data_IF_892801826184
#
_entry.id   IF_892801826184
#
_cell.length_a   1.000
_cell.length_b   1.000
_cell.length_c   1.000
_cell.angle_alpha   90.00
_cell.angle_beta   90.00
_cell.angle_gamma   90.00
#
_symmetry.space_group_name_H-M   'P 1'
#
loop_
_entity.id
_entity.type
_entity.pdbx_description
1 polymer ?
#
# COMPACT_ATOMS: atom_id res chain seq x y z
N UNK A 1 14.61 -39.91 -23.91
CA UNK A 1 13.36 -39.98 -23.12
C UNK A 1 13.07 -38.99 -22.47
N UNK A 2 11.92 -38.24 -22.82
CA UNK A 2 11.29 -36.92 -22.45
C UNK A 2 10.92 -37.24 -21.03
N UNK A 3 11.32 -36.78 -20.05
CA UNK A 3 10.74 -36.72 -18.89
C UNK A 3 9.59 -35.77 -18.27
N UNK A 4 8.53 -35.80 -18.32
CA UNK A 4 7.34 -34.98 -17.76
C UNK A 4 6.94 -35.09 -16.18
N UNK A 5 7.93 -34.57 -15.05
CA UNK A 5 7.11 -34.19 -13.98
C UNK A 5 6.51 -33.26 -13.91
N UNK A 6 6.10 -33.28 -12.39
CA UNK A 6 5.44 -31.81 -11.57
C UNK A 6 6.18 -31.93 -10.50
N UNK A 7 6.20 -30.11 -10.15
CA UNK A 7 7.13 -29.72 -9.25
C UNK A 7 5.98 -30.14 -8.06
N UNK A 8 6.70 -30.44 -6.66
CA UNK A 8 6.36 -30.01 -5.58
C UNK A 8 7.02 -29.67 -4.59
N UNK A 9 6.45 -28.47 -3.79
CA UNK A 9 6.78 -27.46 -3.01
C UNK A 9 6.09 -28.10 -1.38
N UNK A 10 7.70 -27.81 -1.14
CA UNK A 10 7.27 -28.25 0.95
C UNK A 10 6.61 -26.60 1.42
N UNK A 11 5.45 -26.73 1.55
CA UNK A 11 5.01 -25.63 2.50
C UNK A 11 5.77 -25.23 3.78
N UNK A 12 6.43 -26.22 4.19
CA UNK A 12 7.05 -25.84 5.89
C UNK A 12 7.85 -25.41 5.62
N UNK A 13 8.73 -24.54 3.87
CA UNK A 13 9.39 -23.87 4.18
C UNK A 13 9.16 -22.42 3.43
N UNK A 14 8.13 -22.29 2.90
CA UNK A 14 7.31 -20.82 2.56
C UNK A 14 7.62 -19.85 3.57
N UNK A 15 7.60 -19.47 4.41
CA UNK A 15 7.46 -18.39 5.28
C UNK A 15 8.87 -17.98 5.04
N UNK A 16 9.56 -19.04 5.80
CA UNK A 16 11.45 -18.79 5.73
C UNK A 16 11.64 -18.02 4.51
N UNK A 17 11.01 -18.70 3.38
CA UNK A 17 11.71 -18.08 1.59
C UNK A 17 11.08 -16.65 1.55
N UNK A 18 9.52 -16.36 2.05
CA UNK A 18 9.08 -15.32 1.97
C UNK A 18 9.86 -14.02 2.66
N UNK A 19 10.18 -14.44 4.03
CA UNK A 19 11.16 -13.31 4.92
C UNK A 19 11.89 -12.97 4.18
N UNK A 20 13.05 -14.40 3.70
CA UNK A 20 14.43 -14.09 3.02
C UNK A 20 14.63 -13.44 1.88
N UNK A 21 13.57 -13.39 0.95
CA UNK A 21 13.63 -13.20 -0.20
C UNK A 21 12.25 -12.21 -1.16
N UNK A 22 11.48 -12.01 0.01
CA UNK A 22 10.56 -10.80 -0.78
C UNK A 22 10.84 -9.38 -0.39
N UNK A 23 11.83 -9.45 0.52
CA UNK A 23 12.37 -7.65 1.08
C UNK A 23 13.48 -7.91 1.54
N UNK A 24 14.58 -7.10 1.20
CA UNK A 24 15.87 -6.89 2.24
C UNK A 24 15.80 -5.64 2.76
N UNK A 25 14.90 -5.23 2.85
CA UNK A 25 13.82 -4.33 4.16
C UNK A 25 12.91 -4.20 4.78
N UNK A 26 12.79 -4.81 5.71
CA UNK A 26 12.05 -4.74 7.16
C UNK A 26 10.95 -3.54 7.17
N UNK A 27 11.20 -2.49 6.53
CA UNK A 27 9.86 -1.22 6.53
C UNK A 27 9.00 -1.70 5.23
N UNK A 28 9.09 -2.28 4.34
CA UNK A 28 7.88 -2.53 3.77
C UNK A 28 6.50 -3.42 4.20
N UNK A 29 6.70 -4.10 5.57
CA UNK A 29 5.56 -4.24 5.90
C UNK A 29 4.27 -3.59 5.92
N UNK A 30 4.35 -1.81 6.62
CA UNK A 30 3.29 -1.06 6.58
C UNK A 30 2.78 -0.68 5.21
N UNK A 31 3.76 -1.07 4.12
CA UNK A 31 3.57 -0.46 2.50
C UNK A 31 2.41 -1.07 2.20
N UNK A 32 2.65 -2.45 2.25
CA UNK A 32 2.25 -3.81 1.53
C UNK A 32 0.14 -3.44 2.47
N UNK A 33 0.49 -3.50 3.98
CA UNK A 33 -0.44 -3.66 4.56
C UNK A 33 -1.56 -2.45 4.58
N UNK A 34 -0.59 -1.26 4.74
CA UNK A 34 -1.22 0.36 4.02
C UNK A 34 -1.90 0.05 2.70
N UNK A 35 -1.14 -0.86 1.82
CA UNK A 35 -1.96 -1.00 0.32
C UNK A 35 -2.63 -1.74 0.44
N UNK A 36 -3.29 -2.77 0.91
CA UNK A 36 -4.32 -3.92 0.98
C UNK A 36 -4.96 -3.01 1.17
N UNK A 37 -5.21 -2.01 2.28
CA UNK A 37 -6.33 -1.43 3.18
C UNK A 37 -7.25 -0.36 2.11
N UNK A 38 -5.70 0.33 1.62
CA UNK A 38 -6.13 1.36 0.88
C UNK A 38 -7.26 0.48 -0.71
N UNK A 39 -6.94 -0.47 -1.33
CA UNK A 39 -7.70 -1.65 -2.19
C UNK A 39 -8.70 -1.79 -1.85
N UNK A 40 -8.85 -2.41 -0.35
CA UNK A 40 -10.11 -2.52 0.00
C UNK A 40 -11.21 -1.31 -0.03
N UNK A 41 -10.91 -0.27 0.92
CA UNK A 41 -11.07 1.21 0.55
C UNK A 41 -11.58 1.32 -0.79
N UNK A 42 -10.86 1.47 -2.18
CA UNK A 42 -11.19 1.35 -3.68
C UNK A 42 -12.09 0.58 -4.07
N UNK A 43 -12.03 -0.36 -3.40
CA UNK A 43 -13.02 -1.82 -4.09
C UNK A 43 -14.19 -1.45 -3.50
N UNK A 44 -14.61 -1.17 -2.13
CA UNK A 44 -15.84 -0.66 -2.25
C UNK A 44 -16.56 1.19 -2.89
N UNK A 45 -15.72 1.49 -2.48
CA UNK A 45 -16.05 2.39 -3.79
C UNK A 45 -16.56 2.77 -4.73
N UNK A 46 -15.66 1.38 -5.38
CA UNK A 46 -16.15 1.40 -6.83
C UNK A 46 -17.30 0.35 -6.65
N UNK A 47 -17.64 -0.36 -5.95
CA UNK A 47 -18.91 -0.75 -5.34
C UNK A 47 -19.81 -0.72 -5.07
N UNK A 48 -19.81 0.90 -4.66
CA UNK A 48 -21.13 2.31 -4.32
C UNK A 48 -20.99 2.59 -5.84
N UNK A 49 -20.26 3.23 -6.72
CA UNK A 49 -20.46 3.83 -7.88
C UNK A 49 -21.24 2.72 -9.12
N UNK A 50 -20.86 1.53 -8.81
CA UNK A 50 -21.84 0.79 -9.72
C UNK A 50 -23.11 0.19 -9.09
N UNK A 51 -23.27 0.72 -7.98
CA UNK A 51 -24.71 0.95 -7.07
C UNK A 51 -24.95 -1.31 -6.77
N UNK A 52 -23.64 -1.65 -6.72
CA UNK A 52 -23.72 -3.11 -6.11
C UNK A 52 -23.83 -2.95 -4.57
N UNK A 53 -22.94 -1.72 -4.10
CA UNK A 53 -23.19 -1.62 -2.47
C UNK A 53 -23.83 -0.18 -2.06
N UNK A 54 -25.29 -0.66 -1.57
CA UNK A 54 -25.95 0.37 -0.92
C UNK A 54 -26.19 0.75 0.37
N UNK A 55 -24.58 0.53 1.17
CA UNK A 55 -24.89 1.28 2.70
C UNK A 55 -24.20 2.74 2.08
N UNK A 56 -24.10 3.13 3.46
CA UNK A 56 -23.57 4.20 3.41
C UNK A 56 -22.25 3.56 3.54
N UNK A 57 -21.65 4.39 2.49
CA UNK A 57 -19.39 5.09 2.89
C UNK A 57 -18.96 4.97 4.11
N UNK A 58 -19.58 6.04 4.69
CA UNK A 58 -19.06 6.52 6.06
C UNK A 58 -17.25 7.59 5.53
N UNK A 59 -16.67 7.18 6.75
CA UNK A 59 -15.71 8.13 6.44
C UNK A 59 -14.74 6.90 6.30
N UNK A 60 -14.25 7.52 5.08
CA UNK A 60 -12.76 6.11 4.29
C UNK A 60 -11.83 6.70 4.45
N UNK A 61 -10.86 6.25 5.60
CA UNK A 61 -9.53 6.86 5.84
C UNK A 61 -9.08 4.67 6.53
N UNK A 62 -7.91 5.18 6.36
CA UNK A 62 -6.75 4.02 6.98
C UNK A 62 -6.18 4.53 8.21
N UNK A 63 -6.26 3.96 9.24
CA UNK A 63 -5.68 4.17 10.50
C UNK A 63 -4.74 2.86 10.92
N UNK A 64 -3.31 4.03 11.52
CA UNK A 64 -2.19 3.35 11.90
C UNK A 64 -2.02 3.57 13.47
N UNK A 65 -1.96 2.73 14.23
CA UNK A 65 -1.71 2.80 15.25
C UNK A 65 -0.42 2.10 16.40
N UNK A 66 -0.20 2.37 17.11
CA UNK A 66 0.88 2.05 17.65
C UNK A 66 0.78 1.38 19.34
N UNK A 67 0.90 0.50 19.62
CA UNK A 67 0.51 0.30 21.32
C UNK A 67 1.74 0.00 22.12
N UNK A 68 2.91 0.83 22.81
CA UNK A 68 4.17 0.22 22.57
C UNK A 68 3.75 -0.38 24.03
N UNK A 69 3.14 -0.64 25.19
CA UNK A 69 3.35 -1.36 26.07
C UNK A 69 2.49 -2.72 26.12
N UNK A 70 1.49 -3.25 25.30
CA UNK A 70 0.73 -4.00 24.53
C UNK A 70 1.74 -4.72 23.43
N UNK A 71 2.79 -3.79 23.17
CA UNK A 71 3.40 -4.27 21.67
C UNK A 71 2.64 -4.53 20.60
N UNK A 72 1.84 -3.62 20.38
CA UNK A 72 1.06 -3.93 19.10
C UNK A 72 1.07 -2.74 18.03
N UNK A 73 1.20 -3.09 16.70
CA UNK A 73 1.28 -2.20 15.45
C UNK A 73 -0.71 -2.61 14.80
N UNK A 74 -1.70 -1.47 15.24
CA UNK A 74 -2.55 -2.14 14.18
C UNK A 74 -3.05 -1.24 12.80
N UNK A 75 -3.12 -2.24 11.66
CA UNK A 75 -3.93 -1.26 10.65
C UNK A 75 -4.80 -1.57 10.50
N UNK A 76 -5.90 -0.15 10.24
CA UNK A 76 -7.39 -0.32 10.40
C UNK A 76 -7.97 0.26 8.90
N UNK A 77 -9.16 -0.27 8.57
CA UNK A 77 -9.20 0.26 7.36
C UNK A 77 -11.09 0.18 7.51
N UNK A 78 -11.88 0.98 6.98
CA UNK A 78 -13.23 1.28 7.14
C UNK A 78 -13.73 0.51 5.71
N UNK A 79 -12.89 -0.58 4.65
CA UNK A 79 -13.29 -0.82 3.59
C UNK A 79 -13.85 -1.84 3.32
N UNK A 80 -14.17 -2.73 2.01
CA UNK A 80 -15.21 -3.50 2.03
C UNK A 80 -14.92 -4.89 2.60
N UNK A 81 -14.14 -4.98 3.92
CA UNK A 81 -13.54 -5.74 5.14
C UNK A 81 -13.84 -7.81 4.59
N UNK A 82 -14.29 -8.52 4.65
CA UNK A 82 -13.68 -10.24 4.44
C UNK A 82 -14.96 -11.06 5.11
N UNK A 83 -15.09 -11.88 4.37
CA UNK A 83 -15.90 -12.94 5.15
C UNK A 83 -14.85 -14.46 5.41
N UNK A 84 -15.40 -14.94 6.70
CA UNK A 84 -14.47 -16.37 6.79
C UNK A 84 -13.93 -16.70 5.89
N UNK A 85 -14.93 -17.33 4.66
CA UNK A 85 -14.45 -18.08 3.13
C UNK A 85 -13.16 -16.70 2.48
N UNK A 86 -13.43 -15.58 2.40
CA UNK A 86 -12.46 -14.74 1.73
C UNK A 86 -11.50 -14.73 2.67
N UNK A 87 -11.07 -15.01 4.38
CA UNK A 87 -10.07 -15.09 4.44
C UNK A 87 -9.69 -16.51 4.52
N UNK A 88 -10.19 -17.47 4.12
CA UNK A 88 -9.68 -18.92 3.71
C UNK A 88 -9.29 -18.94 2.25
N UNK A 89 -9.46 -18.01 1.22
CA UNK A 89 -9.16 -18.21 -0.02
C UNK A 89 -8.13 -17.15 0.05
N UNK A 90 -8.13 -15.87 0.43
CA UNK A 90 -7.25 -14.78 0.14
C UNK A 90 -6.12 -14.62 1.29
N UNK A 91 -6.35 -15.23 2.34
CA UNK A 91 -5.31 -15.04 3.91
C UNK A 91 -4.43 -16.68 3.81
N UNK A 92 -5.24 -17.40 3.66
CA UNK A 92 -4.78 -19.02 3.90
C UNK A 92 -4.42 -19.58 2.64
N UNK A 93 -4.10 -19.26 1.36
CA UNK A 93 -4.02 -19.80 -0.06
C UNK A 93 -3.11 -18.89 -0.60
N UNK A 94 -1.77 -18.54 -0.15
CA UNK A 94 -0.60 -18.42 -0.72
C UNK A 94 -0.97 -17.98 -2.13
N UNK A 95 -0.11 -17.06 -2.76
CA UNK A 95 -0.10 -16.25 -3.97
C UNK A 95 -1.82 -16.74 -4.12
N UNK A 96 -3.52 -16.51 -4.01
CA UNK A 96 -4.48 -15.77 -4.38
C UNK A 96 -4.55 -14.18 -3.76
N UNK A 97 -4.73 -13.76 -5.28
CA UNK A 97 -5.10 -12.30 -5.30
C UNK A 97 -6.28 -11.75 -5.21
N UNK A 98 -7.07 -11.18 -4.24
CA UNK A 98 -8.61 -10.74 -4.06
C UNK A 98 -8.87 -9.28 -4.63
N UNK A 99 -7.79 -8.46 -4.88
CA UNK A 99 -7.22 -7.65 -6.00
C UNK A 99 -7.42 -7.79 -7.39
N UNK A 100 -6.80 -9.09 -7.84
CA UNK A 100 -6.30 -8.94 -9.07
C UNK A 100 -7.98 -9.83 -9.74
N UNK A 101 -8.62 -10.75 -8.49
CA UNK A 101 -9.97 -11.19 -9.00
C UNK A 101 -10.51 -9.99 -9.52
N UNK A 102 -11.20 -9.05 -8.06
CA UNK A 102 -11.60 -8.44 -8.26
C UNK A 102 -11.50 -7.54 -9.51
N UNK A 103 -10.26 -6.70 -10.17
CA UNK A 103 -9.92 -5.88 -11.06
C UNK A 103 -10.68 -7.05 -12.31
N UNK A 104 -10.30 -8.45 -12.82
CA UNK A 104 -10.89 -9.30 -13.80
C UNK A 104 -12.01 -9.32 -13.48
N UNK A 105 -12.96 -8.99 -12.57
CA UNK A 105 -14.75 -9.38 -12.46
C UNK A 105 -15.46 -7.83 -12.96
N UNK A 106 -14.31 -6.69 -13.00
CA UNK A 106 -14.81 -5.32 -12.47
C UNK A 106 -14.70 -4.81 -13.27
N UNK A 107 -13.53 -5.17 -14.04
CA UNK A 107 -12.69 -4.24 -15.63
C UNK A 107 -13.82 -3.92 -16.42
N UNK A 108 -14.22 -4.65 -16.52
CA UNK A 108 -15.51 -4.63 -18.31
C UNK A 108 -16.30 -3.98 -18.13
N UNK A 109 -16.95 -3.40 -16.57
CA UNK A 109 -17.97 -2.47 -15.93
C UNK A 109 -17.68 -1.13 -15.86
N UNK A 110 -16.09 -1.24 -14.95
CA UNK A 110 -15.33 -0.16 -15.28
C UNK A 110 -13.90 0.19 -15.60
N UNK A 111 -13.68 0.56 -16.84
CA UNK A 111 -12.27 0.24 -17.29
C UNK A 111 -10.69 0.67 -16.49
N UNK A 112 -11.37 1.90 -15.62
CA UNK A 112 -10.38 2.45 -14.72
C UNK A 112 -10.22 1.82 -13.19
N UNK A 113 -10.95 0.60 -13.40
CA UNK A 113 -10.91 -0.22 -12.11
C UNK A 113 -9.18 -0.81 -11.68
N UNK A 114 -8.37 -1.36 -12.60
CA UNK A 114 -7.77 -1.73 -13.12
C UNK A 114 -6.43 -0.65 -12.72
N UNK A 115 -6.75 0.56 -12.80
CA UNK A 115 -5.77 1.60 -12.77
C UNK A 115 -5.73 1.93 -11.43
N UNK A 116 -6.85 1.71 -10.80
CA UNK A 116 -6.83 2.60 -9.06
C UNK A 116 -6.20 1.26 -8.34
N UNK A 117 -6.73 -0.28 -8.32
CA UNK A 117 -5.80 -1.27 -7.56
C UNK A 117 -4.38 -1.42 -7.72
N UNK A 118 -4.38 -1.45 -6.02
CA UNK A 118 -2.33 -1.56 -6.08
C UNK A 118 -2.50 -3.08 -6.35
N UNK A 119 -2.95 -4.07 -5.18
CA UNK A 119 -1.90 -5.69 -5.33
C UNK A 119 -2.41 -6.39 -6.41
N UNK A 120 -1.88 -7.22 -6.56
CA UNK A 120 -1.81 -8.16 -7.48
C UNK A 120 -0.94 -9.43 -7.35
N UNK A 121 -0.08 -9.49 -6.48
CA UNK A 121 0.28 -11.06 -6.04
C UNK A 121 -0.40 -11.92 -5.08
N UNK A 122 -0.76 -11.60 -4.37
CA UNK A 122 -1.40 -12.44 -2.99
C UNK A 122 -0.40 -12.52 -1.90
N UNK A 123 0.40 -11.79 -2.04
CA UNK A 123 1.45 -12.25 -1.13
C UNK A 123 1.90 -11.24 -0.21
N UNK A 124 1.76 -9.85 -0.11
CA UNK A 124 1.92 -8.55 0.59
C UNK A 124 1.66 -8.76 1.99
N UNK A 125 0.44 -9.24 1.91
CA UNK A 125 -0.22 -9.53 4.11
C UNK A 125 1.33 -10.37 4.57
N UNK A 126 1.77 -11.43 4.00
CA UNK A 126 2.87 -12.16 4.57
C UNK A 126 4.17 -11.61 5.27
N UNK A 127 4.50 -10.17 4.86
CA UNK A 127 5.67 -9.56 5.17
C UNK A 127 4.78 -8.87 6.05
N UNK A 128 3.82 -8.87 6.90
CA UNK A 128 3.38 -8.64 8.49
C UNK A 128 4.57 -9.34 9.22
N UNK A 129 5.21 -10.88 8.83
CA UNK A 129 5.61 -11.73 9.83
C UNK A 129 7.40 -11.73 9.92
N UNK A 130 7.74 -10.76 8.96
CA UNK A 130 9.43 -9.86 8.97
C UNK A 130 9.43 -9.23 10.39
N UNK A 131 8.21 -8.55 10.85
CA UNK A 131 8.30 -7.77 12.24
C UNK A 131 7.22 -8.04 13.36
N UNK A 132 6.84 -9.41 12.81
CA UNK A 132 5.70 -9.75 14.03
C UNK A 132 5.70 -11.07 14.64
N UNK A 133 6.01 -11.44 15.61
CA UNK A 133 5.19 -13.20 16.17
C UNK A 133 4.46 -14.13 15.39
N UNK A 134 3.19 -12.69 15.65
CA UNK A 134 1.61 -12.88 15.87
C UNK A 134 1.14 -12.25 15.14
N UNK A 135 0.12 -12.61 14.40
CA UNK A 135 -0.57 -11.36 13.31
C UNK A 135 -2.39 -11.89 13.43
N UNK A 136 -3.41 -11.02 14.11
CA UNK A 136 -4.44 -11.34 13.96
C UNK A 136 -5.00 -10.39 12.73
N UNK A 137 -6.50 -10.90 12.16
CA UNK A 137 -7.20 -10.09 11.92
C UNK A 137 -8.47 -10.29 12.02
N UNK A 138 -9.03 -8.95 12.31
CA UNK A 138 -10.49 -8.46 12.70
C UNK A 138 -10.89 -8.25 11.28
N UNK A 139 -12.13 -8.94 11.00
CA UNK A 139 -12.89 -8.55 9.37
C UNK A 139 -14.12 -8.13 9.43
N UNK A 140 -14.86 -6.97 9.12
CA UNK A 140 -16.39 -7.32 8.99
C UNK A 140 -16.90 -6.61 7.63
N UNK A 141 -17.32 -7.88 6.56
CA UNK A 141 -17.70 -8.12 5.86
C UNK A 141 -18.48 -6.78 5.09
N UNK A 142 -18.38 -6.30 3.85
CA UNK A 142 -19.78 -4.77 3.91
C UNK A 142 -20.95 -5.86 3.07
N UNK A 143 -21.08 -7.54 2.74
CA UNK A 143 -22.22 -8.37 2.62
C UNK A 143 -23.07 -8.01 4.07
N UNK A 144 -24.41 -8.51 3.69
CA UNK A 144 -25.62 -8.02 5.07
C UNK A 144 -25.17 -9.52 5.05
N UNK A 145 -25.85 -9.96 6.38
CA UNK A 145 -25.84 -11.06 7.45
C UNK A 145 -24.62 -11.60 7.53
N UNK A 146 -23.56 -10.98 7.31
CA UNK A 146 -21.94 -11.39 8.00
C UNK A 146 -21.18 -11.28 9.44
N UNK A 147 -21.09 -11.94 10.29
CA UNK A 147 -20.42 -12.29 10.94
C UNK A 147 -18.95 -11.52 10.93
N UNK A 148 -18.31 -10.90 12.04
CA UNK A 148 -16.59 -11.06 12.20
C UNK A 148 -15.82 -11.64 11.93
N UNK A 149 -15.27 -12.01 11.04
CA UNK A 149 -14.24 -13.21 10.64
C UNK A 149 -12.94 -12.43 11.83
N UNK A 150 -12.87 -13.52 12.87
CA UNK A 150 -11.56 -13.34 13.63
C UNK A 150 -10.01 -14.87 12.96
N UNK A 151 -9.07 -14.14 12.77
CA UNK A 151 -8.24 -15.36 12.13
C UNK A 151 -6.63 -14.54 13.05
N UNK A 152 -6.02 -15.88 13.49
CA UNK A 152 -4.79 -15.65 14.23
C UNK A 152 -3.74 -16.70 13.51
N UNK A 153 -2.44 -16.32 13.03
CA UNK A 153 -1.27 -16.85 12.95
C UNK A 153 -0.01 -16.38 14.03
N UNK A 154 0.92 -17.55 13.98
CA UNK A 154 2.09 -17.14 14.49
C UNK A 154 3.34 -16.99 13.43
N UNK A 155 2.92 -17.11 12.28
CA UNK A 155 3.79 -16.91 10.90
C UNK A 155 4.24 -18.48 10.83
N UNK A 156 4.11 -19.75 11.33
CA UNK A 156 4.06 -20.95 11.35
C UNK A 156 2.59 -21.14 9.54
N UNK A 157 2.87 -22.34 8.89
CA UNK A 157 1.34 -22.49 8.59
C UNK A 157 0.12 -23.13 9.24
N UNK A 158 -0.07 -22.90 11.13
CA UNK A 158 -0.99 -22.96 11.39
C UNK A 158 -1.50 -21.75 11.77
N UNK A 159 -2.93 -21.87 11.65
CA UNK A 159 -3.78 -20.62 12.17
C UNK A 159 -4.93 -20.94 12.40
N UNK A 160 -5.78 -19.90 13.02
CA UNK A 160 -7.17 -20.19 14.10
C UNK A 160 -8.06 -19.33 12.94
N UNK A 161 -9.13 -19.60 12.71
CA UNK A 161 -9.93 -18.71 12.68
C UNK A 161 -11.27 -19.21 12.87
N UNK A 162 -11.78 -18.28 13.85
CA UNK A 162 -12.76 -18.47 15.06
C UNK A 162 -14.17 -18.24 14.33
N UNK A 163 -14.39 -19.70 14.95
CA UNK A 163 -16.39 -19.39 14.74
C UNK A 163 -16.87 -17.58 14.93
N UNK A 164 -17.57 -17.45 13.42
CA UNK A 164 -17.72 -16.10 13.97
C UNK A 164 -18.97 -15.68 14.76
N UNK A 165 -18.83 -15.42 15.96
CA UNK A 165 -19.87 -14.95 17.15
C UNK A 165 -20.07 -13.85 17.36
N UNK A 166 -21.53 -13.30 17.90
CA UNK A 166 -21.44 -12.13 18.69
C UNK A 166 -20.48 -11.37 19.52
N UNK A 167 -19.80 -12.39 20.45
CA UNK A 167 -18.80 -11.92 21.23
C UNK A 167 -17.36 -11.39 20.87
N UNK A 168 -17.17 -11.53 19.44
CA UNK A 168 -16.07 -11.39 18.36
C UNK A 168 -16.48 -10.24 17.36
N UNK A 169 -17.51 -9.52 17.75
CA UNK A 169 -18.07 -8.40 16.75
C UNK A 169 -17.53 -7.21 16.42
N UNK A 170 -16.94 -7.10 15.61
CA UNK A 170 -16.85 -5.81 14.88
C UNK A 170 -17.96 -4.74 14.90
N UNK A 171 -17.99 -3.61 15.98
CA UNK A 171 -19.52 -3.37 15.21
C UNK A 171 -19.40 -2.42 14.02
N UNK A 172 -18.54 -2.37 13.30
CA UNK A 172 -18.20 -1.51 12.02
C UNK A 172 -17.65 -2.38 11.13
N UNK A 173 -17.99 -2.18 9.47
CA UNK A 173 -17.67 -2.79 8.39
C UNK A 173 -15.46 -2.53 8.39
N UNK A 174 -15.09 -3.26 7.90
CA UNK A 174 -13.74 -3.35 7.47
C UNK A 174 -12.52 -4.36 8.16
N UNK A 175 -11.22 -3.63 8.24
CA UNK A 175 -10.48 -5.24 8.42
C UNK A 175 -9.46 -3.95 9.82
N UNK A 176 -9.16 -4.82 10.63
CA UNK A 176 -8.23 -4.27 11.52
C UNK A 176 -7.07 -5.85 11.67
N UNK A 177 -5.71 -5.62 11.13
CA UNK A 177 -4.76 -6.13 10.94
C UNK A 177 -3.79 -5.77 12.27
N UNK A 178 -3.98 -6.86 13.16
CA UNK A 178 -2.66 -6.25 14.72
C UNK A 178 -1.68 -7.51 14.44
N UNK A 179 -0.55 -6.52 13.97
CA UNK A 179 0.79 -7.20 14.59
C UNK A 179 1.35 -7.19 15.94
N UNK A 180 1.53 -8.72 16.82
CA UNK A 180 2.33 -8.55 17.94
C UNK A 180 3.79 -8.61 17.68
N UNK A 181 4.17 -7.52 17.52
CA UNK A 181 5.71 -6.57 17.56
C UNK A 181 6.92 -7.90 17.85
N UNK A 182 7.47 -8.60 16.93
CA UNK A 182 8.61 -9.41 17.94
C UNK A 182 9.60 -8.90 18.25
N UNK A 183 10.57 -10.03 19.29
CA UNK A 183 11.49 -8.77 20.15
C UNK A 183 12.96 -8.32 19.39
N UNK A 184 12.79 -8.56 18.55
CA UNK A 184 13.74 -8.39 17.70
C UNK A 184 13.77 -7.03 16.97
N UNK A 185 12.49 -6.64 16.88
CA UNK A 185 11.36 -5.95 16.06
C UNK A 185 11.11 -4.17 16.64
N UNK A 186 11.88 -4.26 17.66
CA UNK A 186 11.50 -3.07 18.56
C UNK A 186 11.77 -1.74 18.24
N UNK A 187 12.45 -1.43 16.96
CA UNK A 187 12.51 0.05 16.11
C UNK A 187 11.07 0.30 15.85
N UNK A 188 10.35 -0.59 15.40
CA UNK A 188 9.25 -0.20 15.20
C UNK A 188 7.74 -0.15 15.98
N UNK A 189 8.32 -0.29 17.30
CA UNK A 189 7.43 0.24 18.15
C UNK A 189 7.56 1.49 18.41
N UNK A 190 8.32 2.41 17.98
CA UNK A 190 8.50 3.90 17.85
C UNK A 190 8.02 4.79 17.13
N UNK A 191 7.27 6.00 17.56
CA UNK A 191 6.00 6.60 16.49
C UNK A 191 7.35 6.97 15.31
N UNK A 192 8.18 7.95 15.82
CA UNK A 192 9.02 8.49 14.81
C UNK A 192 9.42 7.22 13.40
N UNK A 193 9.62 6.23 14.28
CA UNK A 193 10.14 4.89 12.72
C UNK A 193 9.07 4.80 11.78
N UNK A 194 7.74 4.39 12.58
CA UNK A 194 6.61 3.94 12.17
C UNK A 194 6.21 5.31 10.83
N UNK A 195 5.98 6.69 11.29
CA UNK A 195 5.82 7.90 10.53
C UNK A 195 6.96 7.80 9.48
N UNK A 196 8.20 7.99 9.56
CA UNK A 196 9.03 7.82 8.84
C UNK A 196 8.92 6.75 7.58
N UNK A 197 8.52 5.85 8.12
CA UNK A 197 8.31 4.75 6.92
C UNK A 197 6.82 5.05 6.53
N UNK A 198 5.97 5.44 6.88
CA UNK A 198 4.75 6.04 6.96
C UNK A 198 4.59 7.08 5.50
N UNK A 199 5.14 8.13 6.03
CA UNK A 199 6.06 9.34 4.92
C UNK A 199 6.17 8.75 3.92
N UNK A 200 7.32 8.23 4.09
CA UNK A 200 7.79 7.45 2.56
C UNK A 200 7.21 6.71 2.17
N UNK A 201 6.67 5.38 2.29
CA UNK A 201 5.78 4.71 1.51
C UNK A 201 4.77 5.00 0.69
N UNK A 202 3.60 5.81 2.12
CA UNK A 202 2.48 6.24 1.79
C UNK A 202 1.94 7.71 1.36
N UNK A 203 2.99 8.54 1.05
CA UNK A 203 2.72 9.69 1.15
C UNK A 203 1.73 10.41 0.08
N UNK A 204 1.54 9.48 -0.66
CA UNK A 204 0.75 10.15 -1.77
C UNK A 204 -0.23 8.88 -2.25
N UNK A 205 -0.93 7.93 -1.08
CA UNK A 205 -2.08 7.23 -1.41
C UNK A 205 -3.14 7.77 -1.64
N UNK A 206 -3.93 7.01 -2.61
CA UNK A 206 -5.20 8.46 -3.08
C UNK A 206 -6.64 7.92 -1.94
N UNK A 207 -6.26 7.32 -0.70
CA UNK A 207 -6.66 7.06 0.57
C UNK A 207 -6.16 8.12 1.53
N UNK A 208 -6.62 8.92 2.80
CA UNK A 208 -6.33 9.30 3.96
C UNK A 208 -6.05 8.31 4.78
N UNK A 209 -4.31 8.20 5.11
CA UNK A 209 -3.80 7.23 5.68
C UNK A 209 -3.71 8.41 7.15
N UNK A 210 -4.02 8.13 8.40
CA UNK A 210 -4.18 8.51 10.07
C UNK A 210 -3.09 7.62 10.64
N UNK A 211 -2.35 8.45 11.25
CA UNK A 211 -0.62 7.76 12.09
C UNK A 211 -1.35 8.70 13.52
N UNK A 212 -2.08 8.14 14.61
CA UNK A 212 -1.97 8.37 16.00
C UNK A 212 -2.65 9.89 16.31
N UNK A 213 -3.59 10.01 15.27
CA UNK A 213 -4.90 10.72 15.38
C UNK A 213 -4.49 11.99 13.88
N UNK A 214 -3.44 11.87 13.51
CA UNK A 214 -3.00 13.08 12.69
C UNK A 214 -2.82 12.19 11.10
N UNK A 215 -3.78 12.93 9.60
CA UNK A 215 -3.45 12.75 8.58
C UNK A 215 -2.46 13.33 8.01
N UNK A 216 -1.48 12.31 7.73
CA UNK A 216 -0.07 12.16 7.11
C UNK A 216 0.49 12.05 5.63
N UNK A 217 -0.91 11.98 4.75
CA UNK A 217 0.04 12.30 3.34
C UNK A 217 -1.12 12.89 2.53
N UNK A 218 -0.92 13.50 1.31
CA UNK A 218 -1.70 13.89 0.13
C UNK A 218 -2.30 13.36 -1.02
N UNK A 219 -3.51 13.10 -0.49
CA UNK A 219 -4.63 11.91 -1.62
C UNK A 219 -4.34 12.46 -3.02
N UNK A 220 -4.27 13.49 -3.42
CA UNK A 220 -4.73 14.24 -4.88
C UNK A 220 -3.40 14.95 -5.02
N UNK A 221 -2.16 14.35 -5.51
CA UNK A 221 -0.73 15.09 -5.90
C UNK A 221 -0.93 15.50 -7.10
N UNK A 222 -0.24 16.63 -7.75
CA UNK A 222 -0.35 17.31 -8.37
C UNK A 222 0.04 17.01 -9.86
N UNK A 223 0.66 15.78 -9.89
CA UNK A 223 1.02 15.03 -11.14
C UNK A 223 -0.31 13.93 -11.54
N UNK A 224 -1.27 13.99 -10.81
CA UNK A 224 -2.45 13.55 -10.71
C UNK A 224 -3.48 14.22 -11.69
N UNK A 225 -3.08 16.20 -11.63
CA UNK A 225 -4.06 16.49 -11.88
C UNK A 225 -3.77 17.29 -13.21
N UNK A 226 -5.10 17.77 -13.91
CA UNK A 226 -4.24 18.16 -15.68
C UNK A 226 -4.29 19.53 -15.43
N UNK A 227 -2.74 19.42 -16.22
CA UNK A 227 -1.98 20.67 -16.04
C UNK A 227 -2.18 22.01 -16.22
N UNK A 228 -3.29 22.15 -17.21
CA UNK A 228 -4.59 23.57 -16.78
C UNK A 228 -5.15 24.16 -15.52
N UNK A 229 -5.48 22.80 -14.86
CA UNK A 229 -5.97 23.44 -13.17
C UNK A 229 -4.63 23.42 -12.14
N UNK A 230 -4.05 23.95 -12.88
CA UNK A 230 -2.57 24.27 -11.69
C UNK A 230 -2.24 25.44 -12.39
N UNK A 231 -1.19 26.13 -11.61
CA UNK A 231 -0.66 27.37 -11.46
C UNK A 231 0.68 26.99 -10.99
N UNK A 232 1.59 27.86 -11.83
CA UNK A 232 3.38 27.84 -10.54
C UNK A 232 3.30 27.67 -9.77
N UNK A 233 2.65 28.29 -9.08
CA UNK A 233 3.00 28.39 -7.05
C UNK A 233 2.66 26.94 -7.03
N UNK A 234 1.34 26.25 -7.61
CA UNK A 234 1.22 24.62 -7.35
C UNK A 234 2.32 23.71 -7.10
N UNK A 235 3.00 23.89 -8.37
CA UNK A 235 4.32 23.16 -9.01
C UNK A 235 6.05 23.80 -8.21
N UNK A 236 5.81 24.99 -7.51
CA UNK A 236 6.67 25.42 -6.73
C UNK A 236 6.72 25.05 -5.72
N UNK A 237 5.34 25.19 -4.75
CA UNK A 237 5.14 24.35 -3.66
C UNK A 237 4.98 22.73 -3.24
N UNK A 238 4.97 22.14 -4.44
CA UNK A 238 5.20 20.91 -4.59
C UNK A 238 6.80 19.94 -4.95
N UNK A 239 7.37 21.35 -5.77
CA UNK A 239 8.76 20.84 -5.60
C UNK A 239 9.50 21.14 -3.90
N UNK A 240 9.04 21.77 -3.24
CA UNK A 240 9.51 22.69 -1.67
C UNK A 240 9.35 21.03 -0.79
N UNK A 241 7.83 20.30 -1.18
CA UNK A 241 7.84 19.50 -0.41
C UNK A 241 8.39 18.16 -0.38
N UNK A 242 8.49 17.99 -1.99
CA UNK A 242 9.72 16.71 -2.22
C UNK A 242 11.01 17.33 -1.68
N UNK A 243 11.40 18.67 -1.78
CA UNK A 243 12.61 18.77 -1.51
C UNK A 243 12.80 19.56 -0.60
N UNK A 244 12.58 19.46 0.43
CA UNK A 244 12.55 20.85 1.67
C UNK A 244 13.63 21.47 1.70
N UNK A 245 14.43 22.86 1.85
CA UNK A 245 15.31 23.70 2.00
C UNK A 245 15.83 23.29 0.68
N UNK A 246 15.50 23.22 -0.42
CA UNK A 246 16.08 23.14 -1.89
C UNK A 246 15.47 24.49 -2.41
N UNK A 247 16.37 25.87 -3.40
CA UNK A 247 15.88 26.22 -4.13
C UNK A 247 14.84 25.95 -4.82
N UNK A 248 13.92 27.47 -5.75
CA UNK A 248 13.10 27.21 -6.47
C UNK A 248 13.62 26.54 -7.77
N UNK A 249 13.01 25.70 -8.39
CA UNK A 249 13.50 25.43 -9.59
C UNK A 249 13.46 26.39 -10.78
N UNK A 250 14.39 26.14 -11.67
CA UNK A 250 14.37 27.19 -12.92
C UNK A 250 12.97 27.02 -13.59
N UNK A 251 12.72 26.03 -14.18
CA UNK A 251 11.09 25.52 -14.54
C UNK A 251 10.88 24.07 -14.40
N UNK A 252 9.96 23.23 -15.05
CA UNK A 252 9.00 21.94 -14.79
C UNK A 252 8.64 21.70 -16.22
N UNK A 253 8.44 20.67 -16.44
CA UNK A 253 7.49 19.76 -17.40
C UNK A 253 6.62 18.92 -16.58
N UNK A 254 5.61 18.64 -16.88
CA UNK A 254 3.78 17.87 -16.68
C UNK A 254 4.21 17.13 -17.80
N UNK A 255 5.12 15.62 -17.47
CA UNK A 255 4.46 14.62 -18.42
C UNK A 255 3.17 13.78 -18.03
N UNK A 256 2.22 13.96 -19.53
CA UNK A 256 1.25 12.88 -19.16
C UNK A 256 1.32 12.15 -20.82
N UNK A 257 1.46 11.26 -20.59
CA UNK A 257 1.89 10.23 -21.91
C UNK A 257 0.89 9.03 -21.33
N UNK A 258 -0.21 8.97 -22.55
CA UNK A 258 -1.04 7.58 -22.52
C UNK A 258 -0.59 6.39 -23.38
N UNK A 259 0.47 6.66 -24.26
CA UNK A 259 0.49 5.77 -25.40
C UNK A 259 2.58 5.82 -25.29
N UNK A 260 2.87 4.57 -25.51
CA UNK A 260 2.58 3.20 -25.42
C UNK A 260 2.40 2.60 -24.13
N UNK A 261 2.67 3.78 -23.26
CA UNK A 261 1.97 3.34 -21.80
C UNK A 261 1.75 4.52 -21.49
N UNK A 262 0.96 4.18 -19.99
CA UNK A 262 0.08 5.19 -19.10
C UNK A 262 1.95 5.87 -18.53
N UNK A 263 2.37 7.29 -18.21
CA UNK A 263 3.34 8.25 -17.33
C UNK A 263 2.64 9.59 -17.31
N UNK A 264 2.19 9.89 -16.32
CA UNK A 264 1.99 10.73 -15.53
C UNK A 264 3.23 10.98 -14.69
N UNK A 265 3.49 12.52 -14.37
CA UNK A 265 4.80 12.86 -13.82
C UNK A 265 5.36 14.15 -13.61
N UNK A 266 5.95 15.08 -13.37
CA UNK A 266 6.77 16.08 -13.15
C UNK A 266 8.08 16.05 -13.12
N UNK A 267 8.78 16.50 -13.97
CA UNK A 267 10.48 16.67 -14.26
C UNK A 267 10.88 18.10 -13.77
N UNK A 268 11.49 18.63 -12.55
CA UNK A 268 12.00 20.01 -12.44
C UNK A 268 13.60 19.97 -12.69
N UNK A 269 13.87 21.05 -13.40
CA UNK A 269 15.18 21.90 -13.52
C UNK A 269 15.73 22.05 -12.30
N UNK A 270 16.19 22.05 -11.17
CA UNK A 270 16.99 22.26 -10.20
C UNK A 270 18.32 23.46 -10.70
N UNK A 271 18.23 24.25 -9.69
CA UNK A 271 19.35 25.53 -10.26
C UNK A 271 20.56 24.74 -9.45
N UNK A 272 21.39 24.17 -10.48
CA UNK A 272 22.65 23.64 -9.61
C UNK A 272 23.61 25.05 -9.67
N UNK A 273 24.43 25.22 -8.57
CA UNK A 273 25.36 26.03 -8.18
C UNK A 273 26.58 25.08 -7.92
N UNK A 274 27.35 24.88 -7.56
CA UNK A 274 28.32 23.53 -7.71
C UNK A 274 28.38 22.42 -7.93
N UNK A 275 29.67 22.28 -8.63
CA UNK A 275 29.89 21.15 -9.17
C UNK A 275 29.60 19.60 -8.40
N UNK A 276 30.13 19.59 -7.00
CA UNK A 276 30.10 18.55 -6.22
C UNK A 276 28.55 18.38 -5.66
N UNK A 277 27.76 19.01 -6.07
CA UNK A 277 26.23 19.00 -5.43
C UNK A 277 25.43 18.21 -6.79
N UNK A 278 26.15 17.34 -7.73
CA UNK A 278 25.69 16.31 -8.43
C UNK A 278 25.03 15.07 -7.92
N UNK A 279 24.42 15.19 -6.86
CA UNK A 279 23.19 14.24 -5.76
C UNK A 279 22.22 13.76 -7.19
N UNK A 280 22.90 12.73 -8.41
CA UNK A 280 22.04 12.02 -9.35
C UNK A 280 20.98 11.32 -8.54
N UNK A 281 20.18 10.53 -9.07
CA UNK A 281 18.82 9.71 -8.23
C UNK A 281 17.59 10.54 -7.80
N UNK A 282 17.18 11.79 -7.92
CA UNK A 282 15.98 12.21 -7.29
C UNK A 282 15.15 12.44 -8.06
N UNK A 283 14.71 11.21 -8.95
CA UNK A 283 13.56 11.06 -9.56
C UNK A 283 12.73 9.78 -8.69
N UNK A 284 11.36 10.00 -8.23
CA UNK A 284 10.67 9.22 -6.93
C UNK A 284 9.77 8.73 -8.51
N UNK A 285 10.11 7.26 -8.14
CA UNK A 285 9.25 6.34 -9.27
C UNK A 285 8.22 6.06 -8.49
N UNK A 286 6.88 6.35 -8.58
CA UNK A 286 5.40 5.58 -7.95
C UNK A 286 4.53 4.95 -9.01
N UNK A 287 4.23 4.02 -8.75
CA UNK A 287 3.38 2.89 -9.13
C UNK A 287 1.82 2.60 -8.47
N UNK A 288 0.57 3.55 -9.38
CA UNK A 288 -0.65 4.02 -8.90
C UNK A 288 -0.53 4.46 -7.14
N UNK A 289 0.26 5.77 -7.35
CA UNK A 289 0.72 6.22 -6.09
C UNK A 289 1.35 5.48 -4.92
N UNK A 290 1.48 4.42 -5.42
CA UNK A 290 2.65 3.78 -4.12
C UNK A 290 4.20 4.31 -4.50
N UNK A 291 4.84 4.84 -3.53
CA UNK A 291 6.30 4.79 -4.05
C UNK A 291 6.72 3.41 -4.00
N UNK A 292 7.67 3.15 -5.10
CA UNK A 292 8.67 2.02 -5.80
C UNK A 292 10.30 2.35 -5.08
N UNK A 293 10.97 3.27 -5.86
CA UNK A 293 11.95 3.33 -5.54
C UNK A 293 12.92 5.31 -6.44
N UNK A 294 13.41 5.94 -5.12
CA UNK A 294 14.27 6.83 -6.23
C UNK A 294 15.49 6.49 -7.54
N UNK A 295 16.00 5.65 -7.20
CA UNK A 295 17.22 4.67 -8.08
C UNK A 295 16.38 3.92 -9.13
N UNK A 296 16.17 5.35 -9.84
CA UNK A 296 15.43 5.28 -11.35
C UNK A 296 17.00 5.05 -12.59
N UNK A 297 18.18 4.62 -12.20
CA UNK A 297 19.33 4.45 -13.62
C UNK A 297 19.31 3.68 -14.44
N UNK A 298 18.23 2.65 -14.78
CA UNK A 298 17.78 1.73 -15.72
C UNK A 298 16.22 2.39 -16.30
N UNK A 299 15.54 3.36 -15.58
CA UNK A 299 14.52 3.28 -16.53
C UNK A 299 14.73 4.93 -16.98
N UNK A 300 15.01 6.02 -16.78
CA UNK A 300 15.55 7.73 -16.85
C UNK A 300 17.04 7.71 -17.48
N UNK A 301 17.23 7.93 -18.44
CA UNK A 301 18.42 8.28 -19.22
C UNK A 301 19.75 8.69 -18.82
N UNK A 302 20.61 8.42 -18.44
CA UNK A 302 22.02 9.28 -17.62
C UNK A 302 21.90 10.93 -17.83
N UNK A 303 21.63 11.58 -18.26
CA UNK A 303 21.76 12.63 -18.70
C UNK A 303 20.16 13.08 -18.29
N UNK A 304 19.48 12.38 -18.32
CA UNK A 304 18.37 13.02 -17.17
C UNK A 304 18.24 12.96 -15.24
N UNK A 305 19.43 11.95 -15.06
CA UNK A 305 19.59 11.51 -13.63
C UNK A 305 20.00 12.63 -12.90
N UNK A 306 20.10 14.56 -13.36
CA UNK A 306 20.30 15.67 -12.91
C UNK A 306 19.09 16.16 -12.31
N UNK A 307 18.31 15.89 -13.02
CA UNK A 307 16.58 16.27 -12.81
C UNK A 307 16.34 15.78 -11.49
N UNK A 308 15.20 16.83 -10.38
CA UNK A 308 14.13 16.26 -9.83
C UNK A 308 12.93 15.48 -9.85
N UNK A 309 11.86 15.10 -9.70
CA UNK A 309 10.77 14.83 -9.87
C UNK A 309 9.99 13.75 -9.33
N UNK A 310 8.84 13.59 -9.75
CA UNK A 310 8.17 12.40 -9.74
C UNK A 310 7.54 11.54 -10.90
#
# INVERSE_FOLDING_TARGET
>A
MQEKGSISIHTENIFPIIKKFLYSDHEIFLRELVSNAVDATQKLKSLGQLGEFKGELGELKVRVTVDKEARKITVSDHGLGMTAEEIKKYINQIAFSGATEFVEQYKEKDATTKDQIIGQFGLGFYSAFMVAKEVEIWSKSYKEDTLTAHWTCDGSTEFTLDEPTEEHAKAERGTDVVLHVAEDSDEFLEEARLKGILTKYCKFLPIEIEFEGEVINQTAPIWTKQPADLTDENYVSFYQELYPFSEPPLFWIHLNVDYPFNLTGILYFPKVKDELQFQRNKIQLYSRQVFITDEVKDVVPEFLMLLHGV
#
